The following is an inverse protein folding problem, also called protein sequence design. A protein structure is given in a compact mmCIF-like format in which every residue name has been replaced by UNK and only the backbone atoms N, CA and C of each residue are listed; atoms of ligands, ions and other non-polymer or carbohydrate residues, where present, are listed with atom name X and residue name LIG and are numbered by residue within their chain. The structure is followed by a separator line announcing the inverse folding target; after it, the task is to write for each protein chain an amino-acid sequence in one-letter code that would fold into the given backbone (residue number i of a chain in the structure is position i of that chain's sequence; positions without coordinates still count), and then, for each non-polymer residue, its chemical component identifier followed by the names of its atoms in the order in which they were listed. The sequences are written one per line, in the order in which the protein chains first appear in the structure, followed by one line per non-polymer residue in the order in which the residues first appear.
data_IF_830191727277
#
_entry.id   IF_830191727277
#
_cell.length_a   1.000
_cell.length_b   1.000
_cell.length_c   1.000
_cell.angle_alpha   90.00
_cell.angle_beta   90.00
_cell.angle_gamma   90.00
#
_symmetry.space_group_name_H-M   'P 1'
#
loop_
_entity.id
_entity.type
_entity.pdbx_description
1 polymer ?
#
# COMPACT_ATOMS: atom_id res chain seq x y z
N UNK A 1 -1.43 -4.60 -11.76
CA UNK A 1 -1.70 -5.73 -11.44
C UNK A 1 -2.09 -5.26 -10.06
N UNK A 2 -1.46 -4.41 -9.09
CA UNK A 2 -1.76 -4.08 -7.82
C UNK A 2 -3.00 -3.44 -7.77
N UNK A 3 -3.96 -3.11 -8.34
CA UNK A 3 -4.78 -2.46 -8.38
C UNK A 3 -6.53 -2.97 -8.96
N UNK A 4 -5.88 -4.36 -9.75
CA UNK A 4 -6.61 -5.53 -10.13
C UNK A 4 -7.78 -5.69 -9.08
N UNK A 5 -7.09 -5.86 -7.95
CA UNK A 5 -8.39 -6.67 -6.43
C UNK A 5 -9.62 -5.73 -6.53
N UNK A 6 -9.39 -3.90 -6.93
CA UNK A 6 -10.09 -3.32 -6.65
C UNK A 6 -11.35 -3.36 -7.81
N UNK A 7 -11.36 -4.10 -8.62
CA UNK A 7 -12.08 -4.00 -10.06
C UNK A 7 -13.37 -5.24 -9.46
N UNK A 8 -14.69 -4.67 -9.71
CA UNK A 8 -15.78 -5.16 -9.57
C UNK A 8 -15.73 -5.57 -7.90
N UNK A 9 -15.08 -4.86 -6.84
CA UNK A 9 -14.97 -5.03 -5.28
C UNK A 9 -16.01 -4.08 -4.85
N UNK A 10 -16.14 -4.48 -3.54
CA UNK A 10 -17.30 -3.88 -2.96
C UNK A 10 -16.49 -2.78 -2.39
N UNK A 11 -15.78 -1.13 -2.21
CA UNK A 11 -15.54 -0.15 -1.31
C UNK A 11 -15.71 -0.49 0.19
N UNK A 12 -15.04 -0.48 0.65
CA UNK A 12 -14.78 -0.38 2.27
C UNK A 12 -14.75 0.85 2.83
N UNK A 13 -15.67 1.50 3.64
CA UNK A 13 -15.03 3.09 4.68
C UNK A 13 -13.72 2.87 5.61
N UNK A 14 -13.09 3.65 5.16
CA UNK A 14 -11.75 3.79 5.68
C UNK A 14 -11.73 5.35 6.59
N UNK A 15 -11.15 5.12 7.76
CA UNK A 15 -10.46 6.48 8.79
C UNK A 15 -9.03 6.27 8.48
N UNK A 16 -8.42 7.19 7.96
CA UNK A 16 -6.87 7.39 7.69
C UNK A 16 -6.55 8.79 7.95
N UNK A 17 -5.84 8.49 9.68
CA UNK A 17 -4.79 9.47 9.98
C UNK A 17 -3.71 9.70 8.86
N UNK A 18 -2.93 10.63 8.61
CA UNK A 18 -1.94 10.43 8.28
C UNK A 18 -1.70 11.90 8.38
N UNK A 19 -0.09 12.32 8.53
CA UNK A 19 0.56 12.91 8.54
C UNK A 19 0.40 14.04 7.08
N UNK A 20 1.34 15.28 6.87
CA UNK A 20 0.87 16.36 5.73
C UNK A 20 2.33 16.31 5.39
N UNK A 21 2.46 16.46 3.60
CA UNK A 21 3.46 16.37 3.16
C UNK A 21 3.06 18.35 2.80
N UNK A 22 4.34 18.55 3.03
CA UNK A 22 4.33 20.42 2.15
C UNK A 22 5.29 20.33 1.23
N UNK A 23 4.91 20.97 -0.06
CA UNK A 23 5.99 21.42 -1.13
C UNK A 23 5.75 22.70 -1.33
N UNK A 24 6.66 23.87 -1.44
CA UNK A 24 6.34 25.02 -1.93
C UNK A 24 5.14 25.62 -1.51
N UNK A 25 4.50 25.48 -0.77
CA UNK A 25 3.62 26.17 0.34
C UNK A 25 2.08 24.90 0.39
N UNK A 26 2.06 24.26 -0.66
CA UNK A 26 0.98 23.47 -0.84
C UNK A 26 1.27 22.01 -0.41
N UNK A 27 0.21 21.71 0.39
CA UNK A 27 -0.36 20.45 1.45
C UNK A 27 -0.79 19.79 1.02
N UNK A 28 -0.65 18.23 1.17
CA UNK A 28 -1.43 17.03 0.71
C UNK A 28 -1.40 16.38 2.11
N UNK A 29 -2.28 15.12 2.04
CA UNK A 29 -2.05 14.10 2.86
C UNK A 29 -0.47 13.65 2.25
N UNK A 30 -0.06 13.02 3.36
CA UNK A 30 1.99 12.09 3.15
C UNK A 30 1.16 10.80 2.88
N UNK A 31 -0.34 10.09 3.44
CA UNK A 31 -0.80 8.93 2.87
C UNK A 31 -2.12 9.30 2.34
N UNK A 32 -2.43 8.49 1.08
CA UNK A 32 -3.58 7.61 0.49
C UNK A 32 -3.74 6.47 0.84
N UNK A 33 -4.84 6.78 0.86
CA UNK A 33 -5.40 4.43 1.30
C UNK A 33 -6.71 4.74 0.52
N UNK A 34 -7.26 3.01 0.35
CA UNK A 34 -8.24 2.54 -0.39
C UNK A 34 -8.33 1.21 0.20
N UNK A 35 -9.52 0.65 0.52
CA UNK A 35 -9.36 -0.70 0.82
C UNK A 35 -11.06 -1.30 0.34
N UNK A 36 -11.31 -2.07 -0.10
CA UNK A 36 -12.49 -2.84 -1.08
C UNK A 36 -12.26 -4.53 -0.65
N UNK A 37 -13.33 -5.52 -0.84
CA UNK A 37 -13.55 -6.45 -0.44
C UNK A 37 -14.31 -6.86 -1.79
N UNK A 38 -13.08 -8.04 -2.47
CA UNK A 38 -13.72 -8.97 -3.16
C UNK A 38 -15.08 -9.78 -3.47
N UNK A 39 -15.23 -10.03 -4.47
CA UNK A 39 -16.44 -11.43 -4.43
C UNK A 39 -16.57 -12.45 -3.57
N UNK A 40 -15.04 -12.75 -3.62
CA UNK A 40 -14.10 -13.68 -2.79
C UNK A 40 -14.38 -13.43 -1.56
N UNK A 41 -14.62 -12.73 -0.82
CA UNK A 41 -14.66 -12.55 0.63
C UNK A 41 -13.04 -11.34 1.21
N UNK A 42 -11.72 -11.41 0.02
CA UNK A 42 -10.87 -11.04 0.44
C UNK A 42 -10.58 -9.61 0.70
N UNK A 43 -10.11 -9.12 1.66
CA UNK A 43 -10.28 -7.38 1.76
C UNK A 43 -9.14 -7.08 1.55
N UNK A 44 -8.81 -5.95 0.56
CA UNK A 44 -7.69 -5.41 0.01
C UNK A 44 -7.43 -4.01 0.43
N UNK A 45 -6.23 -3.65 0.41
CA UNK A 45 -5.88 -2.47 0.78
C UNK A 45 -4.83 -1.95 0.10
N UNK A 46 -4.88 -0.78 -0.26
CA UNK A 46 -3.70 -0.02 -1.18
C UNK A 46 -3.38 1.15 -0.21
N UNK A 47 -2.45 1.26 -0.37
CA UNK A 47 -1.45 2.36 0.70
C UNK A 47 -0.62 3.83 -0.37
N UNK A 48 -0.71 4.58 -0.32
CA UNK A 48 0.36 5.45 -1.38
C UNK A 48 1.07 6.17 -0.07
N UNK A 49 2.66 6.36 -0.26
CA UNK A 49 2.85 7.37 0.63
C UNK A 49 3.90 8.67 -0.62
N UNK A 50 3.33 9.63 -0.27
CA UNK A 50 3.54 10.66 -1.41
C UNK A 50 4.42 11.87 -0.90
N UNK A 51 5.48 11.36 0.55
CA UNK A 51 6.48 12.29 0.75
C UNK A 51 7.55 11.14 0.05
N UNK A 52 7.91 12.29 -0.86
CA UNK A 52 9.63 11.62 -1.64
C UNK A 52 10.87 11.39 -0.69
N UNK A 53 10.49 11.51 0.27
CA UNK A 53 11.99 11.88 1.42
C UNK A 53 11.35 11.34 2.39
N UNK A 54 10.29 10.93 3.29
CA UNK A 54 10.23 10.59 4.19
C UNK A 54 9.26 9.06 4.12
N UNK A 55 9.93 8.35 5.13
CA UNK A 55 9.11 7.30 5.44
C UNK A 55 7.41 7.35 6.07
N UNK A 56 6.55 6.48 6.15
CA UNK A 56 5.14 6.85 7.06
C UNK A 56 4.49 5.22 7.74
N UNK A 57 4.38 5.28 8.97
CA UNK A 57 4.57 4.44 9.45
C UNK A 57 2.49 4.58 10.11
N UNK A 58 2.01 3.07 9.45
CA UNK A 58 0.87 3.59 9.53
C UNK A 58 0.31 2.02 10.27
N UNK A 59 -0.79 1.89 11.08
CA UNK A 59 -1.71 1.40 11.33
C UNK A 59 -2.64 0.73 11.05
N UNK A 60 -2.89 -0.41 11.13
CA UNK A 60 -4.50 -0.84 9.95
C UNK A 60 -4.82 -1.38 11.21
N UNK A 61 -5.96 -1.67 11.36
CA UNK A 61 -7.42 -2.06 12.16
C UNK A 61 -8.57 -2.41 11.25
N UNK A 62 -8.40 -4.05 11.18
CA UNK A 62 -9.33 -4.24 10.76
C UNK A 62 -10.63 -4.51 11.08
N UNK A 63 -11.99 -3.42 11.06
CA UNK A 63 -12.68 -3.95 12.23
C UNK A 63 -14.27 -4.31 11.26
N UNK A 64 -14.81 -5.60 12.11
CA UNK A 64 -16.23 -6.34 11.96
C UNK A 64 -14.96 -7.47 10.98
N UNK A 65 -13.82 -7.46 10.49
CA UNK A 65 -12.97 -8.96 10.04
C UNK A 65 -11.58 -9.48 11.03
N UNK A 66 -12.22 -10.76 10.92
CA UNK A 66 -10.36 -11.33 11.14
C UNK A 66 -9.42 -11.75 10.11
N UNK A 67 -8.54 -11.62 10.29
CA UNK A 67 -7.44 -12.46 9.21
C UNK A 67 -6.23 -12.87 10.04
N UNK A 68 -5.84 -14.09 9.34
CA UNK A 68 -4.64 -14.61 9.92
C UNK A 68 -3.48 -13.63 9.67
N UNK A 69 -3.83 -12.86 8.75
CA UNK A 69 -2.23 -11.82 7.63
C UNK A 69 -2.91 -11.45 6.65
N UNK A 70 -1.72 -10.14 6.26
CA UNK A 70 -1.70 -9.62 4.85
C UNK A 70 -0.82 -10.04 4.21
N UNK A 71 -0.35 -10.46 2.94
CA UNK A 71 0.45 -10.52 1.84
C UNK A 71 0.16 -9.20 0.60
N UNK A 72 1.22 -8.98 0.21
CA UNK A 72 1.25 -7.61 -1.28
C UNK A 72 2.68 -7.54 -1.19
N UNK A 73 2.13 -6.46 -2.34
CA UNK A 73 3.62 -5.84 -3.32
C UNK A 73 3.98 -4.51 -3.18
N UNK A 74 5.04 -4.13 -3.30
CA UNK A 74 5.48 -2.68 -2.89
C UNK A 74 5.72 -2.14 -4.46
N UNK A 75 5.56 -1.06 -4.94
CA UNK A 75 6.34 -0.28 -6.21
C UNK A 75 6.60 0.57 -5.60
N UNK A 76 8.08 0.83 -5.27
CA UNK A 76 9.14 2.18 -4.89
C UNK A 76 9.88 1.83 -5.75
N UNK A 77 10.72 3.38 -5.56
CA UNK A 77 12.43 3.27 -6.10
C UNK A 77 13.35 4.41 -5.17
N UNK A 78 14.59 4.36 -5.88
CA UNK A 78 15.54 5.01 -5.32
C UNK A 78 15.25 7.12 -5.30
N UNK A 79 14.97 6.56 -6.48
CA UNK A 79 14.67 8.12 -7.34
C UNK A 79 13.59 8.60 -7.65
N UNK A 80 13.00 9.58 -7.83
CA UNK A 80 11.21 10.24 -8.51
C UNK A 80 11.70 9.75 -9.84
N UNK A 81 12.52 9.95 -10.14
CA UNK A 81 12.24 10.07 -11.92
C UNK A 81 13.33 8.47 -12.35
N UNK A 82 13.39 7.95 -11.33
CA UNK A 82 13.63 6.56 -11.94
C UNK A 82 11.80 6.48 -13.33
N UNK A 83 12.68 5.56 -14.21
CA UNK A 83 11.63 5.08 -15.23
C UNK A 83 11.72 3.79 -16.04
N UNK A 84 11.29 3.35 -16.65
CA UNK A 84 11.65 1.98 -17.79
C UNK A 84 12.04 2.44 -19.17
N UNK A 85 13.05 2.24 -18.93
CA UNK A 85 13.33 2.47 -20.85
C UNK A 85 13.47 0.75 -21.89
N UNK A 86 13.41 1.25 -23.24
CA UNK A 86 13.92 -0.50 -23.87
C UNK A 86 14.90 -1.17 -23.13
N UNK A 87 16.03 -0.59 -22.63
CA UNK A 87 17.10 -0.87 -22.36
C UNK A 87 17.03 -1.31 -20.68
N UNK A 88 16.23 -0.63 -20.44
CA UNK A 88 16.09 -0.95 -18.63
C UNK A 88 14.23 -1.18 -18.83
N UNK A 89 14.32 -2.50 -18.65
CA UNK A 89 12.68 -2.57 -18.50
C UNK A 89 12.19 -3.11 -17.19
N UNK A 90 12.97 -2.89 -16.14
CA UNK A 90 12.96 -2.84 -14.99
C UNK A 90 13.23 -2.71 -14.07
N UNK A 91 13.84 -1.53 -14.62
CA UNK A 91 14.16 -0.06 -13.44
C UNK A 91 13.75 0.37 -12.27
N UNK A 92 12.03 0.02 -12.59
CA UNK A 92 10.93 0.12 -11.18
C UNK A 92 10.12 -1.35 -12.26
N UNK A 93 9.67 -1.99 -10.69
CA UNK A 93 8.58 -2.94 -10.75
C UNK A 93 8.20 -3.29 -9.84
N UNK A 94 6.77 -3.88 -9.33
CA UNK A 94 6.26 -4.29 -8.19
C UNK A 94 7.48 -5.24 -7.35
N UNK A 95 7.60 -5.36 -6.26
CA UNK A 95 8.17 -6.57 -5.55
C UNK A 95 7.40 -7.26 -4.62
N UNK A 96 7.81 -8.09 -3.80
CA UNK A 96 7.11 -8.28 -2.70
C UNK A 96 7.73 -7.65 -1.88
N UNK A 97 6.05 -6.68 -0.63
CA UNK A 97 6.08 -6.18 0.15
C UNK A 97 6.87 -7.09 1.69
N UNK A 98 7.41 -7.12 2.15
CA UNK A 98 7.91 -7.06 3.48
C UNK A 98 7.62 -6.60 4.67
N UNK A 99 7.88 -5.42 4.89
CA UNK A 99 7.87 -4.67 6.16
C UNK A 99 5.91 -4.36 6.52
N UNK A 100 5.54 -5.15 7.08
CA UNK A 100 4.23 -5.65 7.37
C UNK A 100 4.74 -6.79 8.92
N UNK A 101 3.89 -6.34 9.83
CA UNK A 101 4.01 -6.87 11.44
C UNK A 101 2.74 -6.88 11.51
N UNK A 102 2.53 -7.85 12.39
CA UNK A 102 1.17 -8.14 13.11
C UNK A 102 1.25 -8.04 14.46
N UNK A 103 0.38 -6.76 15.11
CA UNK A 103 0.14 -6.50 16.84
C UNK A 103 -1.00 -7.25 16.98
N UNK A 104 -1.56 -6.95 18.48
CA UNK A 104 -2.70 -7.12 19.20
C UNK A 104 -3.94 -6.37 18.63
N UNK A 105 -3.91 -5.58 18.18
CA UNK A 105 -4.68 -4.21 17.64
C UNK A 105 -4.57 -4.47 15.77
N UNK A 106 -4.43 -4.62 14.96
CA UNK A 106 -3.80 -4.87 13.76
C UNK A 106 -2.50 -5.47 13.13
N UNK A 107 -2.27 -4.47 12.46
CA UNK A 107 -1.11 -4.40 11.40
C UNK A 107 -0.33 -2.82 11.33
N UNK A 108 1.16 -3.40 11.38
CA UNK A 108 1.81 -1.66 11.47
C UNK A 108 2.19 -2.02 10.18
N UNK A 109 2.49 -0.98 9.65
CA UNK A 109 3.34 -1.01 7.58
C UNK A 109 3.80 -0.14 7.99
N UNK A 110 4.82 -0.18 7.75
CA UNK A 110 6.72 0.76 7.39
C UNK A 110 6.31 0.92 5.55
N UNK A 111 5.49 2.19 4.99
CA UNK A 111 6.19 2.78 3.82
C UNK A 111 7.01 3.40 3.44
N UNK A 112 8.00 3.17 2.68
CA UNK A 112 9.05 3.69 2.01
C UNK A 112 8.38 5.10 1.38
N UNK A 113 9.55 5.88 1.42
CA UNK A 113 9.41 7.09 0.47
C UNK A 113 8.91 6.75 -0.61
N UNK A 114 7.72 7.99 -1.19
CA UNK A 114 7.96 7.80 -2.80
C UNK A 114 7.10 6.21 -3.19
N UNK A 115 6.08 5.52 -2.92
CA UNK A 115 5.99 3.76 -2.49
C UNK A 115 4.17 4.03 -2.80
N UNK A 116 4.04 2.84 -3.15
CA UNK A 116 2.57 2.01 -3.02
C UNK A 116 2.64 0.78 -2.91
N UNK A 117 1.76 0.53 -1.92
CA UNK A 117 1.84 -0.74 -1.70
C UNK A 117 0.89 -1.33 -1.67
N UNK A 118 -0.01 -2.26 -1.68
CA UNK A 118 -1.29 -3.30 -2.15
C UNK A 118 -1.25 -4.41 -1.49
N UNK A 119 -1.46 -4.15 -0.38
CA UNK A 119 -2.15 -5.81 0.58
C UNK A 119 -3.36 -6.32 0.60
N UNK A 120 -3.62 -7.88 0.45
CA UNK A 120 -4.65 -8.24 0.42
C UNK A 120 -4.51 -9.24 2.08
N UNK A 121 -5.78 -9.96 2.18
CA UNK A 121 -5.96 -11.09 3.13
C UNK A 121 -5.69 -12.23 2.75
N UNK A 122 -5.50 -12.47 1.07
CA UNK A 122 -5.34 -13.71 0.51
C UNK A 122 -3.91 -13.86 0.85
N UNK A 123 -3.56 -14.94 1.27
CA UNK A 123 -2.23 -15.59 0.26
C UNK A 123 -1.76 -15.69 -0.60
N UNK A 124 -0.53 -14.77 -1.10
CA UNK A 124 -0.05 -14.97 -2.19
C UNK A 124 0.88 -16.37 -2.20
N UNK A 125 0.25 -17.32 -3.80
CA UNK A 125 0.60 -18.16 -3.84
C UNK A 125 1.76 -17.66 -4.30
N UNK A 126 2.78 -18.47 -3.96
CA UNK A 126 4.29 -18.47 -4.76
C UNK A 126 3.98 -19.30 -5.82
N UNK A 127 4.35 -18.80 -7.05
CA UNK A 127 4.53 -19.38 -8.40
C UNK A 127 6.20 -19.95 -8.25
#
# INVERSE_FOLDING_TARGET
EMYKPHHDATFLPIHLESGLYEYNGDKISQVSASASKSSAGNIHVTLCNMNPRSKAEIHVELRGAKTSGMSGMILTANSMNIHNTFEKPDAIKPVRFENISSNERGFQIILPAMSIVSLGTDTLKSK
#
